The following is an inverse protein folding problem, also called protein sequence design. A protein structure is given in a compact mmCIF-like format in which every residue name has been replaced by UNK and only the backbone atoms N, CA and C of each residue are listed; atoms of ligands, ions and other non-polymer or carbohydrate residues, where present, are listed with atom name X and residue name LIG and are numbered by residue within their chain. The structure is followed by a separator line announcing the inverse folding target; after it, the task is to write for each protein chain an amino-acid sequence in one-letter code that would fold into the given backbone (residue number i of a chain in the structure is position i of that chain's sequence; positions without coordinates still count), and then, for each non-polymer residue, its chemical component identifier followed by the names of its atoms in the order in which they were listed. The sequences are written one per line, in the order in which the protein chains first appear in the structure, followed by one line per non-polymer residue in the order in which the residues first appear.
data_IF_846302881315
#
_entry.id   IF_846302881315
#
_cell.length_a   1.000
_cell.length_b   1.000
_cell.length_c   1.000
_cell.angle_alpha   90.00
_cell.angle_beta   90.00
_cell.angle_gamma   90.00
#
_symmetry.space_group_name_H-M   'P 1'
#
loop_
_entity.id
_entity.type
_entity.pdbx_description
1 polymer ?
#
# COMPACT_ATOMS: atom_id res chain seq x y z
N UNK A 1 -12.24 0.84 -7.54
CA UNK A 1 -12.36 0.26 -8.53
C UNK A 1 -12.26 -1.09 -8.27
N UNK A 2 -13.38 -2.22 -8.78
CA UNK A 2 -13.31 -3.28 -8.37
C UNK A 2 -13.82 -4.44 -9.48
N UNK A 3 -13.32 -5.44 -9.92
CA UNK A 3 -13.73 -6.21 -11.41
C UNK A 3 -14.77 -7.31 -10.61
N UNK A 4 -15.58 -7.80 -11.68
CA UNK A 4 -16.70 -8.86 -10.92
C UNK A 4 -15.87 -9.84 -10.38
N UNK A 5 -14.84 -10.29 -10.37
CA UNK A 5 -13.83 -11.39 -9.74
C UNK A 5 -13.61 -11.01 -8.67
N UNK A 6 -13.21 -10.10 -8.34
CA UNK A 6 -12.56 -9.40 -6.84
C UNK A 6 -11.07 -9.07 -7.29
N UNK A 7 -10.82 -9.77 -8.74
CA UNK A 7 -9.07 -9.68 -8.79
C UNK A 7 -8.65 -8.12 -9.66
N UNK A 8 -7.98 -7.69 -9.66
CA UNK A 8 -7.01 -6.70 -10.05
C UNK A 8 -6.65 -7.26 -11.51
N UNK A 9 -6.61 -6.67 -12.64
CA UNK A 9 -6.68 -6.69 -13.78
C UNK A 9 -5.94 -5.61 -14.87
N UNK A 10 -4.99 -5.69 -15.71
CA UNK A 10 -4.40 -4.66 -16.20
C UNK A 10 -5.31 -3.12 -16.63
N UNK A 11 -6.58 -3.16 -16.48
CA UNK A 11 -7.45 -2.04 -16.92
C UNK A 11 -7.46 -1.25 -15.82
N UNK A 12 -7.57 -1.94 -14.89
CA UNK A 12 -8.03 -1.52 -13.61
C UNK A 12 -6.95 -1.03 -12.67
N UNK A 13 -5.58 -1.75 -13.18
CA UNK A 13 -4.14 -1.34 -12.81
C UNK A 13 -3.91 0.17 -13.68
N UNK A 14 -3.72 0.47 -14.65
CA UNK A 14 -3.86 1.30 -15.57
C UNK A 14 -4.92 2.61 -15.12
N UNK A 15 -6.10 2.64 -14.74
CA UNK A 15 -6.59 3.54 -14.12
C UNK A 15 -6.48 3.75 -12.44
N UNK A 16 -5.81 2.60 -12.00
CA UNK A 16 -5.30 3.08 -10.02
C UNK A 16 -3.94 3.96 -10.17
N UNK A 17 -3.42 4.11 -11.76
CA UNK A 17 -1.65 4.43 -12.22
C UNK A 17 -2.51 5.94 -12.18
N UNK A 18 -3.65 6.50 -12.98
CA UNK A 18 -4.31 7.89 -13.26
C UNK A 18 -4.46 8.34 -12.51
N UNK A 19 -5.25 7.55 -11.04
CA UNK A 19 -5.39 8.04 -9.85
C UNK A 19 -4.07 8.51 -8.88
N UNK A 20 -3.10 7.51 -9.14
CA UNK A 20 -1.89 7.48 -8.26
C UNK A 20 -1.13 8.93 -8.71
N UNK A 21 -0.93 9.07 -9.93
CA UNK A 21 -0.54 9.97 -10.52
C UNK A 21 -1.04 11.31 -10.11
N UNK A 22 -2.39 11.41 -10.09
CA UNK A 22 -3.29 12.58 -9.75
C UNK A 22 -2.42 13.00 -8.14
N UNK A 23 -2.29 12.31 -7.61
CA UNK A 23 -2.40 12.36 -5.88
C UNK A 23 -0.65 12.46 -5.70
N UNK A 24 0.50 11.92 -6.49
CA UNK A 24 1.21 11.96 -6.22
C UNK A 24 2.35 12.78 -6.64
N UNK A 25 1.38 13.48 -7.83
CA UNK A 25 2.07 14.69 -8.94
C UNK A 25 3.82 14.97 -9.52
N UNK A 26 3.89 13.29 -10.10
CA UNK A 26 5.41 13.33 -10.22
C UNK A 26 6.09 13.77 -11.31
N UNK A 27 7.24 14.37 -11.48
CA UNK A 27 7.52 15.25 -12.65
C UNK A 27 9.18 15.14 -12.74
N UNK A 28 9.73 15.75 -13.73
CA UNK A 28 11.44 15.70 -14.00
C UNK A 28 11.76 16.26 -12.68
N UNK A 29 11.54 17.27 -12.24
CA UNK A 29 12.03 17.96 -10.55
C UNK A 29 12.04 16.81 -9.75
N UNK A 30 10.97 16.47 -9.64
CA UNK A 30 10.42 15.64 -8.72
C UNK A 30 10.20 13.96 -9.03
N UNK A 31 10.66 12.93 -9.08
CA UNK A 31 10.56 11.64 -9.60
C UNK A 31 10.14 10.78 -9.17
N UNK A 32 9.03 10.13 -8.63
CA UNK A 32 8.73 9.13 -8.37
C UNK A 32 8.65 7.61 -8.42
N UNK A 33 9.30 6.91 -7.36
CA UNK A 33 9.70 5.51 -7.36
C UNK A 33 8.03 4.65 -6.74
N UNK A 34 7.78 4.17 -7.61
CA UNK A 34 6.40 2.94 -7.31
C UNK A 34 6.75 1.70 -7.40
N UNK A 35 7.32 0.73 -6.34
CA UNK A 35 7.33 -0.44 -5.87
C UNK A 35 6.28 -1.35 -5.48
N UNK A 36 6.45 -2.59 -6.45
CA UNK A 36 5.36 -3.32 -6.41
C UNK A 36 6.03 -4.49 -6.43
N UNK A 37 4.71 -5.65 -6.46
CA UNK A 37 4.81 -6.79 -7.01
C UNK A 37 4.86 -7.66 -8.27
N UNK A 38 5.64 -8.36 -8.53
CA UNK A 38 5.58 -8.78 -10.04
C UNK A 38 4.42 -9.33 -10.68
N UNK A 39 3.40 -9.04 -10.62
CA UNK A 39 2.12 -9.63 -11.08
C UNK A 39 2.10 -9.49 -12.76
N UNK A 40 1.51 -9.94 -13.56
CA UNK A 40 1.27 -10.14 -15.30
C UNK A 40 0.98 -8.99 -15.74
N UNK A 41 -0.20 -8.48 -14.50
CA UNK A 41 -1.21 -7.31 -15.00
C UNK A 41 -0.12 -5.94 -14.87
N UNK A 42 0.66 -5.73 -14.27
CA UNK A 42 1.53 -4.49 -13.60
C UNK A 42 2.33 -4.23 -15.23
N UNK A 43 2.55 -5.18 -15.70
CA UNK A 43 4.20 -4.95 -16.74
C UNK A 43 3.79 -5.26 -18.40
N UNK A 44 1.69 -4.78 -18.17
CA UNK A 44 1.71 -4.44 -20.13
C UNK A 44 1.90 -3.40 -20.45
N UNK A 45 1.84 -3.08 -21.78
CA UNK A 45 2.42 -2.42 -22.45
C UNK A 45 2.00 -0.33 -22.17
N UNK A 46 1.02 -0.65 -21.83
CA UNK A 46 0.29 0.72 -21.19
C UNK A 46 0.72 1.16 -19.94
N UNK A 47 1.04 0.38 -18.88
CA UNK A 47 1.26 0.77 -18.02
C UNK A 47 2.73 1.23 -17.90
N UNK A 48 4.04 0.37 -18.87
CA UNK A 48 5.51 0.89 -19.21
C UNK A 48 5.37 2.20 -19.50
N UNK A 49 4.46 2.36 -20.55
CA UNK A 49 4.32 3.51 -21.47
C UNK A 49 3.92 4.84 -20.06
N UNK A 50 2.92 4.50 -19.38
CA UNK A 50 2.50 5.30 -18.88
C UNK A 50 3.44 5.66 -17.54
N UNK A 51 3.88 5.24 -16.82
CA UNK A 51 5.46 5.03 -16.13
C UNK A 51 6.65 6.16 -16.80
N UNK A 52 6.97 5.37 -17.98
CA UNK A 52 7.83 6.68 -18.83
C UNK A 52 7.44 7.93 -18.85
N UNK A 53 5.88 8.33 -19.35
CA UNK A 53 5.47 9.65 -19.63
C UNK A 53 5.10 10.12 -18.48
N UNK A 54 5.25 9.74 -17.26
CA UNK A 54 4.96 10.74 -16.46
C UNK A 54 6.30 10.45 -15.02
N UNK A 55 7.18 10.53 -15.55
CA UNK A 55 8.60 10.45 -14.55
C UNK A 55 8.16 9.30 -13.45
N UNK A 56 7.54 8.28 -13.78
CA UNK A 56 7.67 7.13 -12.12
C UNK A 56 8.09 6.08 -12.89
N UNK A 57 9.47 5.64 -11.89
CA UNK A 57 10.39 4.74 -11.89
C UNK A 57 9.82 3.55 -10.98
N UNK A 58 9.24 2.63 -11.82
CA UNK A 58 8.55 1.69 -11.64
C UNK A 58 9.56 0.28 -11.19
N UNK A 59 9.87 0.00 -10.24
CA UNK A 59 10.11 -1.61 -9.50
C UNK A 59 9.60 -2.65 -8.95
N UNK A 60 9.98 -3.32 -9.62
CA UNK A 60 8.96 -4.47 -9.71
C UNK A 60 9.84 -5.60 -8.31
N UNK A 61 8.99 -6.19 -7.36
CA UNK A 61 9.59 -7.35 -6.20
C UNK A 61 9.49 -9.05 -7.15
N UNK A 62 10.58 -9.32 -7.30
CA UNK A 62 10.49 -10.88 -8.41
C UNK A 62 9.44 -11.86 -7.42
N UNK A 63 8.89 -12.60 -7.79
CA UNK A 63 7.77 -13.69 -7.31
C UNK A 63 9.17 -14.50 -7.04
N UNK A 64 8.71 -14.55 -5.56
CA UNK A 64 9.40 -15.53 -4.66
C UNK A 64 11.09 -15.33 -4.40
N UNK A 65 11.25 -13.97 -4.96
CA UNK A 65 12.92 -13.23 -4.47
C UNK A 65 12.71 -13.01 -2.62
N UNK A 66 11.77 -13.18 -2.47
CA UNK A 66 11.55 -13.07 -1.19
C UNK A 66 10.56 -13.46 -0.39
N UNK A 67 11.09 -15.02 0.60
CA UNK A 67 10.39 -15.57 1.20
C UNK A 67 9.71 -14.48 2.33
N UNK A 68 9.01 -14.39 2.86
CA UNK A 68 7.68 -13.54 3.93
C UNK A 68 8.39 -12.73 4.73
N UNK A 69 10.14 -12.87 4.61
CA UNK A 69 10.75 -12.05 5.34
C UNK A 69 11.12 -10.73 4.78
N UNK A 70 11.06 -10.51 3.74
CA UNK A 70 11.51 -9.27 2.89
C UNK A 70 10.64 -8.87 2.07
N UNK A 71 9.07 -8.89 1.97
CA UNK A 71 8.32 -8.02 1.31
C UNK A 71 8.14 -6.44 2.24
N UNK A 72 8.57 -5.08 2.12
CA UNK A 72 8.50 -4.19 3.70
C UNK A 72 7.11 -3.67 3.47
N UNK A 73 6.43 -4.09 2.64
CA UNK A 73 4.93 -3.32 3.00
C UNK A 73 4.17 -4.42 3.71
N UNK A 74 4.04 -6.00 3.12
CA UNK A 74 3.85 -7.11 4.27
C UNK A 74 4.23 -6.81 5.83
N UNK A 75 5.36 -6.26 5.90
CA UNK A 75 5.70 -6.18 7.26
C UNK A 75 5.39 -5.00 8.00
N UNK A 76 5.45 -3.99 7.22
CA UNK A 76 5.77 -2.30 7.47
C UNK A 76 4.09 -2.11 8.02
N UNK A 77 3.11 -2.45 7.00
CA UNK A 77 2.33 -1.99 7.24
C UNK A 77 1.09 -3.07 6.81
N UNK A 78 1.08 -3.96 6.03
CA UNK A 78 -0.10 -5.12 6.03
C UNK A 78 0.27 -5.73 7.35
N UNK A 79 0.76 -6.18 8.01
CA UNK A 79 0.99 -7.01 9.63
C UNK A 79 0.56 -6.08 10.57
N UNK A 80 1.38 -5.00 10.91
CA UNK A 80 0.18 -4.13 11.90
C UNK A 80 -1.03 -3.56 11.36
N UNK A 81 -1.83 -3.53 10.78
CA UNK A 81 -2.80 -3.04 10.00
C UNK A 81 -3.68 -4.38 10.41
N UNK A 82 -3.47 -5.74 9.81
CA UNK A 82 -4.08 -7.01 10.18
C UNK A 82 -3.97 -6.89 12.19
N UNK A 83 -3.32 -6.79 12.76
CA UNK A 83 -2.87 -7.03 14.25
C UNK A 83 -4.35 -5.93 14.89
N UNK A 84 -4.18 -4.48 14.28
CA UNK A 84 -5.41 -3.88 14.95
C UNK A 84 -6.10 -4.23 14.39
N UNK A 85 -6.77 -4.24 12.97
CA UNK A 85 -8.08 -4.77 12.57
C UNK A 85 -8.47 -5.05 13.71
N UNK A 86 -7.62 -6.72 14.13
CA UNK A 86 -8.14 -8.11 14.29
C UNK A 86 -8.40 -7.43 15.95
N UNK A 87 -7.75 -6.66 16.53
CA UNK A 87 -7.89 -6.20 17.84
C UNK A 87 -9.17 -5.11 17.89
N UNK A 88 -9.47 -4.93 17.12
CA UNK A 88 -11.04 -3.96 17.33
C UNK A 88 -11.77 -4.76 16.78
N UNK A 89 -11.52 -5.61 15.71
CA UNK A 89 -13.26 -6.54 15.37
C UNK A 89 -13.33 -7.68 16.73
N UNK A 90 -12.49 -8.28 17.79
CA UNK A 90 -12.35 -8.72 18.71
C UNK A 90 -13.13 -8.13 19.79
N UNK A 91 -12.81 -7.21 20.16
CA UNK A 91 -13.69 -6.05 20.88
C UNK A 91 -14.66 -5.98 20.63
N UNK A 92 -15.27 -5.41 19.43
CA UNK A 92 -16.68 -5.50 18.90
C UNK A 92 -17.90 -6.67 19.30
N UNK A 93 -16.81 -7.79 18.47
CA UNK A 93 -17.46 -8.85 19.17
C UNK A 93 -17.97 -9.20 20.33
N UNK A 94 -16.99 -8.91 21.39
CA UNK A 94 -17.32 -8.91 22.55
C UNK A 94 -18.45 -7.70 23.17
N UNK A 95 -18.73 -7.06 22.33
CA UNK A 95 -19.82 -6.30 22.33
C UNK A 95 -20.91 -5.98 21.90
N UNK A 96 -20.75 -6.82 20.92
CA UNK A 96 -22.11 -7.03 20.09
C UNK A 96 -21.86 -8.83 19.82
N UNK A 97 -22.74 -9.24 21.32
CA UNK A 97 -23.05 -10.83 20.87
C UNK A 97 -23.70 -11.04 20.28
N UNK A 98 -23.69 -12.34 18.99
CA UNK A 98 -24.41 -12.51 18.11
C UNK A 98 -24.63 -11.79 16.91
N UNK A 99 -23.79 -10.54 17.01
CA UNK A 99 -24.34 -9.97 15.30
C UNK A 99 -22.43 -10.61 14.90
N UNK A 100 -22.57 -10.26 13.57
CA UNK A 100 -21.50 -10.24 12.19
C UNK A 100 -20.80 -9.16 12.41
N UNK A 101 -20.00 -9.11 12.02
CA UNK A 101 -19.19 -8.02 11.52
C UNK A 101 -19.57 -7.88 9.98
N UNK A 102 -20.46 -6.89 9.63
CA UNK A 102 -20.66 -6.19 8.14
C UNK A 102 -19.59 -5.47 7.70
N UNK A 103 -19.69 -5.19 6.35
CA UNK A 103 -18.49 -4.62 5.51
C UNK A 103 -18.91 -3.03 6.21
N UNK A 104 -19.72 -2.09 6.40
CA UNK A 104 -20.16 -1.47 7.36
C UNK A 104 -19.18 -1.26 8.49
N UNK A 105 -19.08 -2.00 9.47
CA UNK A 105 -18.39 -1.87 10.56
C UNK A 105 -16.54 -2.51 10.41
N UNK A 106 -16.68 -3.26 9.13
CA UNK A 106 -15.05 -3.36 8.47
C UNK A 106 -14.43 -1.50 8.21
N UNK A 107 -15.61 -0.97 7.76
CA UNK A 107 -14.93 0.45 7.04
C UNK A 107 -14.75 1.39 8.30
N UNK A 108 -15.15 1.01 9.51
CA UNK A 108 -15.81 2.05 10.91
C UNK A 108 -14.07 1.56 11.36
N UNK A 109 -13.81 0.72 11.17
CA UNK A 109 -12.48 -0.18 11.96
C UNK A 109 -11.09 0.42 11.47
N UNK A 110 -11.58 0.46 9.96
CA UNK A 110 -10.19 0.75 9.22
C UNK A 110 -9.93 2.39 9.73
N UNK A 111 -11.83 3.47 9.24
CA UNK A 111 -11.48 4.46 9.73
C UNK A 111 -10.65 4.93 11.01
N UNK A 112 -11.05 4.01 12.26
CA UNK A 112 -10.41 4.67 13.07
C UNK A 112 -8.76 4.20 13.34
N UNK A 113 -8.38 3.10 12.46
CA UNK A 113 -7.38 2.28 12.22
C UNK A 113 -5.96 3.81 12.06
N UNK A 114 -6.81 3.99 10.44
CA UNK A 114 -6.22 5.15 9.99
C UNK A 114 -5.86 6.88 10.51
N UNK A 115 -7.21 6.49 11.51
CA UNK A 115 -6.71 8.03 12.78
C UNK A 115 -6.27 7.88 13.54
N UNK A 116 -5.92 6.72 14.04
CA UNK A 116 -4.88 6.38 15.36
C UNK A 116 -3.25 6.17 14.78
N UNK A 117 -3.14 6.12 13.28
CA UNK A 117 -1.41 5.92 13.11
C UNK A 117 -1.02 7.41 13.05
N UNK A 118 0.11 7.75 14.14
CA UNK A 118 0.99 8.70 13.78
C UNK A 118 1.64 8.95 12.33
N UNK A 119 1.23 9.20 11.49
CA UNK A 119 2.28 9.58 10.35
C UNK A 119 1.31 9.20 8.81
N UNK A 120 0.02 9.08 8.91
CA UNK A 120 -0.75 9.03 8.06
C UNK A 120 -1.19 10.27 7.22
N UNK A 121 -0.69 11.53 8.39
CA UNK A 121 -1.10 12.73 7.68
C UNK A 121 -0.11 13.19 6.10
N UNK A 122 -1.11 13.49 5.86
CA UNK A 122 -0.76 13.80 3.80
C UNK A 122 0.24 15.11 4.20
N UNK A 123 1.17 15.38 4.93
CA UNK A 123 1.95 16.17 5.15
C UNK A 123 3.38 15.46 5.83
N UNK A 124 3.97 14.89 5.27
CA UNK A 124 5.47 13.98 5.38
C UNK A 124 5.67 14.69 4.36
N UNK A 125 6.80 15.54 4.31
CA UNK A 125 8.00 15.14 3.41
C UNK A 125 8.36 14.11 2.84
N UNK A 126 8.87 13.58 1.78
CA UNK A 126 9.87 12.23 1.43
C UNK A 126 11.18 12.45 1.36
N UNK A 127 11.63 13.84 2.03
CA UNK A 127 12.81 13.99 2.48
C UNK A 127 13.12 13.50 4.05
N UNK A 128 12.41 13.30 4.66
CA UNK A 128 12.27 12.68 6.03
C UNK A 128 12.71 10.90 6.16
N UNK A 129 12.73 10.42 5.34
CA UNK A 129 13.08 8.87 4.96
C UNK A 129 14.40 8.55 4.77
N UNK A 130 15.53 9.01 4.71
CA UNK A 130 16.53 9.30 4.58
C UNK A 130 17.21 8.88 6.47
N UNK A 131 16.85 8.46 7.57
CA UNK A 131 17.24 8.69 8.53
C UNK A 131 17.40 7.65 9.23
N UNK A 132 17.03 6.40 8.85
CA UNK A 132 17.10 4.91 9.31
C UNK A 132 18.39 3.96 8.89
N UNK A 133 19.03 4.40 8.31
CA UNK A 133 20.33 3.69 7.82
C UNK A 133 21.83 3.97 8.89
N UNK A 134 21.18 4.65 9.84
CA UNK A 134 23.16 4.84 10.62
C UNK A 134 22.26 4.36 12.39
N UNK A 135 22.79 3.10 12.08
CA UNK A 135 22.94 1.96 13.70
C UNK A 135 23.79 0.93 13.01
N UNK A 136 24.84 1.61 13.61
CA UNK A 136 26.21 0.86 13.56
C UNK A 136 25.90 -0.40 13.87
N UNK A 137 26.87 -1.11 13.08
CA UNK A 137 27.49 -2.10 13.73
C UNK A 137 29.22 -2.21 13.19
N UNK A 138 30.01 -1.40 14.30
CA UNK A 138 31.30 -1.99 14.63
C UNK A 138 31.59 -3.15 15.28
N UNK A 139 32.58 -3.54 14.50
CA UNK A 139 32.97 -5.29 15.49
C UNK A 139 33.69 -4.30 17.09
#
# INVERSE_FOLDING_TARGET
MISDTGYNNSHLFIDGLKHFDKHAEPSAEDPVLLIADNHTSRCSLPAVLFFRENHITFLTVPPHATSHVLQPLDKCFVAPLIAIYSSEAEKWLVQNTEKVITLYEVQGFFKKLIDTQPGFNSQRNLSELQVLSHTTLSL
#
